data_IF_267056446353
#
_entry.id   IF_267056446353
#
_cell.length_a   1.000
_cell.length_b   1.000
_cell.length_c   1.000
_cell.angle_alpha   90.00
_cell.angle_beta   90.00
_cell.angle_gamma   90.00
#
_symmetry.space_group_name_H-M   'P 1'
#
loop_
_entity.id
_entity.type
_entity.pdbx_description
1 polymer ?
#
# COMPACT_ATOMS: atom_id res chain seq x y z
N UNK A 1 25.52 -10.20 -57.46
CA UNK A 1 27.21 -10.61 -56.96
C UNK A 1 27.46 -10.54 -55.76
N UNK A 2 27.65 -11.80 -54.99
CA UNK A 2 28.61 -12.71 -54.47
C UNK A 2 29.88 -11.53 -54.36
N UNK A 3 30.46 -11.54 -53.61
CA UNK A 3 31.28 -13.09 -52.08
C UNK A 3 31.73 -12.86 -50.94
N UNK A 4 31.46 -13.28 -50.36
CA UNK A 4 32.79 -13.84 -48.91
C UNK A 4 33.47 -14.38 -48.57
N UNK A 5 34.75 -14.64 -47.78
CA UNK A 5 34.86 -14.63 -46.78
C UNK A 5 36.01 -13.92 -46.42
N UNK A 6 36.87 -14.01 -45.70
CA UNK A 6 38.18 -13.59 -44.80
C UNK A 6 38.15 -14.08 -43.55
N UNK A 7 38.22 -15.70 -43.76
CA UNK A 7 38.68 -16.37 -41.80
C UNK A 7 40.16 -16.31 -42.08
N UNK A 8 40.89 -15.96 -40.62
CA UNK A 8 41.99 -15.75 -40.49
C UNK A 8 42.23 -16.76 -39.29
N UNK A 9 42.86 -17.96 -39.55
CA UNK A 9 43.07 -19.20 -38.52
C UNK A 9 43.97 -18.63 -37.46
N UNK A 10 44.23 -19.69 -36.47
CA UNK A 10 45.48 -19.96 -35.84
C UNK A 10 45.41 -19.46 -34.24
N UNK A 11 45.13 -19.49 -33.25
CA UNK A 11 45.85 -19.90 -32.25
C UNK A 11 46.68 -19.86 -31.75
N UNK A 12 47.15 -18.84 -30.83
CA UNK A 12 48.58 -19.03 -29.66
C UNK A 12 47.56 -19.45 -28.09
N UNK A 13 48.44 -20.32 -28.08
CA UNK A 13 48.28 -20.91 -26.52
C UNK A 13 49.26 -20.35 -25.51
N UNK A 14 48.64 -19.77 -24.53
CA UNK A 14 49.63 -19.69 -22.92
C UNK A 14 49.20 -18.25 -22.82
N UNK A 15 49.03 -17.80 -21.64
CA UNK A 15 49.63 -17.34 -20.57
C UNK A 15 48.17 -17.65 -18.94
N UNK A 16 48.07 -18.20 -18.20
CA UNK A 16 47.37 -18.16 -17.46
C UNK A 16 48.09 -17.02 -16.56
N UNK A 17 48.00 -16.09 -16.40
CA UNK A 17 48.59 -14.77 -15.53
C UNK A 17 47.60 -14.48 -14.26
N UNK A 18 47.62 -15.24 -13.01
CA UNK A 18 46.39 -15.11 -11.64
C UNK A 18 47.17 -13.94 -11.22
N UNK A 19 46.67 -12.86 -10.99
CA UNK A 19 46.65 -11.34 -10.09
C UNK A 19 45.76 -10.38 -10.84
N UNK A 20 44.47 -9.95 -10.65
CA UNK A 20 44.40 -8.52 -10.71
C UNK A 20 43.53 -8.89 -9.25
N UNK A 21 44.29 -7.99 -8.90
CA UNK A 21 43.47 -6.98 -7.07
C UNK A 21 43.08 -6.05 -7.83
N UNK A 22 41.76 -6.02 -8.13
CA UNK A 22 41.01 -4.69 -8.38
C UNK A 22 40.22 -3.91 -7.37
N UNK A 23 41.24 -2.81 -6.78
CA UNK A 23 41.08 -1.89 -5.83
C UNK A 23 39.71 -1.75 -5.91
N UNK A 24 39.09 -2.16 -4.54
CA UNK A 24 38.11 -1.46 -4.07
C UNK A 24 38.25 -0.24 -3.30
N UNK A 25 38.07 1.15 -3.83
CA UNK A 25 37.59 2.05 -3.31
C UNK A 25 36.90 2.27 -2.23
N UNK A 26 36.75 2.19 -1.35
CA UNK A 26 35.62 2.13 -0.30
C UNK A 26 35.58 3.70 -0.54
N UNK A 27 33.93 4.42 -1.03
CA UNK A 27 33.35 5.78 -0.96
C UNK A 27 32.42 5.21 -0.15
N UNK A 28 32.75 6.11 1.59
CA UNK A 28 31.53 6.25 2.06
C UNK A 28 29.70 6.32 1.64
N UNK A 29 29.56 5.16 2.03
CA UNK A 29 27.95 4.65 1.96
C UNK A 29 27.36 5.86 2.60
N UNK A 30 27.12 7.23 2.24
CA UNK A 30 26.19 8.01 2.85
C UNK A 30 25.48 7.08 3.30
N UNK A 31 25.08 7.14 4.97
CA UNK A 31 23.61 6.50 5.49
C UNK A 31 22.39 7.48 5.66
N UNK A 32 22.25 6.84 4.39
CA UNK A 32 21.05 7.75 4.23
C UNK A 32 19.75 6.99 4.83
N UNK A 33 19.68 7.25 6.37
CA UNK A 33 18.48 6.89 6.77
C UNK A 33 17.29 7.30 5.74
N UNK A 34 17.01 6.68 5.12
CA UNK A 34 15.32 6.92 4.52
C UNK A 34 14.67 5.62 5.02
N UNK A 35 13.80 6.08 5.95
CA UNK A 35 12.32 5.51 6.04
C UNK A 35 12.82 4.05 5.93
N UNK A 36 13.01 2.66 6.71
CA UNK A 36 12.78 1.44 6.81
C UNK A 36 11.48 1.12 7.23
N UNK A 37 10.32 2.16 6.68
CA UNK A 37 9.05 1.45 7.15
C UNK A 37 8.79 0.20 7.24
N UNK A 38 8.64 -0.58 7.92
CA UNK A 38 8.38 -1.80 8.32
C UNK A 38 7.97 -2.81 7.25
N UNK A 39 8.43 -3.68 6.62
CA UNK A 39 7.58 -5.22 6.15
C UNK A 39 6.97 -5.85 7.51
N UNK A 40 5.58 -6.09 7.38
CA UNK A 40 4.79 -6.66 7.48
C UNK A 40 4.96 -8.18 6.66
N UNK A 41 5.98 -8.90 7.11
CA UNK A 41 6.14 -10.23 6.70
C UNK A 41 5.17 -11.46 7.44
N UNK A 42 4.13 -12.05 6.94
CA UNK A 42 3.55 -12.97 7.25
C UNK A 42 2.15 -12.41 9.01
N UNK A 43 1.03 -12.04 8.29
CA UNK A 43 0.25 -11.24 9.51
C UNK A 43 0.70 -9.82 9.09
N UNK A 44 0.13 -9.24 7.73
CA UNK A 44 0.37 -7.84 7.15
C UNK A 44 0.28 -6.57 8.33
N UNK A 45 -0.85 -6.75 9.17
CA UNK A 45 -1.16 -5.92 9.70
C UNK A 45 -1.29 -6.01 11.16
N UNK A 46 -1.00 -5.34 12.03
CA UNK A 46 -1.12 -5.51 13.36
C UNK A 46 -2.81 -5.19 13.87
N UNK A 47 -2.88 -6.15 15.18
CA UNK A 47 -4.85 -6.15 15.70
C UNK A 47 -5.38 -4.90 15.95
N UNK A 48 -4.31 -4.09 16.08
CA UNK A 48 -4.84 -2.39 16.72
C UNK A 48 -5.07 -1.92 15.17
N UNK A 49 -4.27 -2.16 13.81
CA UNK A 49 -4.73 -1.55 12.65
C UNK A 49 -5.91 -2.41 12.30
N UNK A 50 -6.51 -3.48 12.24
CA UNK A 50 -7.40 -3.83 12.00
C UNK A 50 -8.27 -3.75 13.27
N UNK A 51 -8.47 -3.51 14.28
CA UNK A 51 -8.93 -2.84 15.02
C UNK A 51 -9.48 -1.43 14.60
N UNK A 52 -8.94 -0.41 14.56
CA UNK A 52 -8.84 0.77 13.73
C UNK A 52 -9.78 0.61 12.57
N UNK A 53 -9.12 -0.22 11.10
CA UNK A 53 -9.85 -0.45 9.99
C UNK A 53 -11.39 -0.78 10.39
N UNK A 54 -11.67 -1.33 10.87
CA UNK A 54 -13.23 -2.16 11.57
C UNK A 54 -13.92 -0.41 11.51
N UNK A 55 -13.17 0.07 12.58
CA UNK A 55 -13.78 0.88 13.18
C UNK A 55 -14.03 2.38 11.92
N UNK A 56 -13.47 2.76 11.18
CA UNK A 56 -12.99 3.21 10.16
C UNK A 56 -14.54 2.89 9.07
N UNK A 57 -14.71 1.89 8.72
CA UNK A 57 -15.21 0.94 7.80
C UNK A 57 -16.92 1.27 8.24
N UNK A 58 -17.09 1.31 9.43
CA UNK A 58 -18.35 2.15 10.06
C UNK A 58 -19.00 3.33 9.46
N UNK A 59 -17.59 4.28 10.28
CA UNK A 59 -17.81 5.86 9.85
C UNK A 59 -17.82 5.90 8.43
N UNK A 60 -16.86 5.52 7.36
CA UNK A 60 -17.01 5.51 6.28
C UNK A 60 -18.65 5.20 5.34
N UNK A 61 -19.08 3.82 5.48
CA UNK A 61 -20.22 3.74 5.74
C UNK A 61 -21.33 4.71 5.76
N UNK A 62 -21.13 5.49 7.04
CA UNK A 62 -22.19 6.75 6.92
C UNK A 62 -21.74 7.89 6.15
N UNK A 63 -20.63 8.15 6.31
CA UNK A 63 -19.72 9.16 5.05
C UNK A 63 -21.20 9.10 4.09
N UNK A 64 -20.64 8.34 3.48
CA UNK A 64 -21.40 7.01 1.85
C UNK A 64 -22.40 7.56 2.24
N UNK A 65 -23.56 7.32 3.29
CA UNK A 65 -24.94 7.33 2.71
C UNK A 65 -25.12 9.08 3.02
N UNK A 66 -24.60 9.82 4.19
CA UNK A 66 -24.66 11.15 4.21
C UNK A 66 -24.94 11.76 2.33
N UNK A 67 -23.66 11.13 2.01
CA UNK A 67 -23.39 11.90 0.22
C UNK A 67 -24.05 11.16 -0.21
N UNK A 68 -24.55 10.45 -0.50
CA UNK A 68 -26.00 9.88 -1.10
C UNK A 68 -26.74 10.95 -0.94
N UNK A 69 -27.43 10.88 -0.02
CA UNK A 69 -28.48 11.80 0.54
C UNK A 69 -28.45 12.82 -0.23
N UNK A 70 -27.32 13.86 -0.04
CA UNK A 70 -27.01 15.17 -0.13
C UNK A 70 -26.58 15.21 -1.97
N UNK A 71 -26.11 14.57 -2.66
CA UNK A 71 -25.80 14.03 -3.75
C UNK A 71 -27.39 14.11 -4.18
N UNK A 72 -28.12 13.49 -4.13
CA UNK A 72 -30.09 13.43 -4.15
C UNK A 72 -31.03 14.82 -4.17
N UNK A 73 -30.25 15.02 -3.00
CA UNK A 73 -30.52 16.71 -2.51
C UNK A 73 -30.28 17.95 -3.48
N UNK A 74 -29.27 18.08 -3.94
CA UNK A 74 -28.08 18.84 -4.97
C UNK A 74 -28.99 18.89 -6.12
N UNK A 75 -28.94 20.05 -6.67
CA UNK A 75 -30.05 20.52 -8.24
C UNK A 75 -28.80 20.85 -9.01
N UNK A 76 -27.55 21.72 -9.21
CA UNK A 76 -26.95 21.74 -10.07
C UNK A 76 -25.94 21.17 -9.55
N UNK A 77 -24.44 21.31 -10.70
CA UNK A 77 -23.55 20.41 -10.94
C UNK A 77 -22.23 21.26 -9.88
N UNK A 78 -22.30 22.40 -9.48
CA UNK A 78 -21.79 23.22 -8.64
C UNK A 78 -21.71 22.25 -6.82
N UNK A 79 -23.03 21.99 -6.55
CA UNK A 79 -23.69 21.95 -4.98
C UNK A 79 -23.00 20.13 -5.26
N UNK A 80 -22.94 19.44 -6.20
CA UNK A 80 -22.57 18.28 -6.85
C UNK A 80 -21.24 17.78 -6.50
N UNK A 81 -20.49 18.80 -6.82
CA UNK A 81 -19.21 19.00 -6.93
C UNK A 81 -18.55 19.36 -5.27
N UNK A 82 -19.19 20.38 -4.74
CA UNK A 82 -19.23 20.52 -3.19
C UNK A 82 -19.47 19.12 -2.26
N UNK A 83 -20.41 18.62 -2.48
CA UNK A 83 -20.57 17.41 -1.75
C UNK A 83 -19.89 16.49 -2.16
N UNK A 84 -19.32 16.02 -2.94
CA UNK A 84 -17.99 15.14 -3.08
C UNK A 84 -16.93 15.68 -2.56
N UNK A 85 -16.51 16.92 -2.57
CA UNK A 85 -15.15 17.33 -2.29
C UNK A 85 -15.54 17.10 -0.57
N UNK A 86 -16.60 17.62 -0.26
CA UNK A 86 -17.12 17.41 1.18
C UNK A 86 -16.85 15.83 1.80
N UNK A 87 -17.58 14.97 0.74
CA UNK A 87 -17.10 13.87 1.36
C UNK A 87 -15.76 12.90 1.27
N UNK A 88 -14.86 13.43 0.77
CA UNK A 88 -13.92 13.42 0.39
C UNK A 88 -12.92 13.94 1.68
N UNK A 89 -13.05 15.10 2.10
CA UNK A 89 -12.08 15.55 3.10
C UNK A 89 -13.14 14.56 4.46
N UNK A 90 -14.06 14.15 4.81
CA UNK A 90 -14.45 13.68 5.42
C UNK A 90 -14.02 12.47 5.43
N UNK A 91 -14.22 11.67 4.27
CA UNK A 91 -13.42 9.97 4.65
C UNK A 91 -11.77 10.33 5.22
N UNK A 92 -10.80 11.11 4.51
CA UNK A 92 -9.74 11.72 5.11
C UNK A 92 -9.19 11.98 6.63
N UNK A 93 -10.65 12.72 6.82
CA UNK A 93 -10.40 12.93 8.47
C UNK A 93 -10.67 11.65 9.79
N UNK A 94 -11.54 11.17 9.02
CA UNK A 94 -12.48 9.84 9.80
C UNK A 94 -11.18 8.35 9.96
N UNK A 95 -10.53 8.28 8.65
CA UNK A 95 -9.11 7.48 9.05
C UNK A 95 -8.33 7.88 9.78
N UNK A 96 -7.78 8.96 9.43
CA UNK A 96 -6.78 9.78 10.36
C UNK A 96 -7.00 9.65 11.55
N UNK A 97 -8.50 10.11 12.05
CA UNK A 97 -8.95 10.45 13.49
C UNK A 97 -8.47 8.81 14.06
N UNK A 98 -9.19 7.57 13.42
CA UNK A 98 -8.54 6.10 14.38
C UNK A 98 -7.17 5.51 13.87
N UNK A 99 -6.75 6.46 13.51
CA UNK A 99 -4.75 6.19 13.51
C UNK A 99 -4.43 5.67 12.36
N UNK A 100 -5.34 5.81 11.64
CA UNK A 100 -4.89 4.97 9.62
C UNK A 100 -4.41 6.33 8.79
N UNK A 101 -3.68 5.98 8.06
CA UNK A 101 -3.27 6.39 6.81
C UNK A 101 -4.53 5.96 5.97
N UNK A 102 -4.79 6.98 4.65
CA UNK A 102 -5.73 6.48 3.67
C UNK A 102 -5.23 5.24 2.98
N UNK A 103 -3.83 5.25 2.84
CA UNK A 103 -3.01 4.35 2.22
C UNK A 103 -3.43 2.85 3.14
N UNK A 104 -3.16 2.89 4.48
CA UNK A 104 -3.06 1.58 5.01
C UNK A 104 -4.74 1.41 5.24
N UNK A 105 -5.54 2.42 5.04
CA UNK A 105 -6.83 1.64 4.84
C UNK A 105 -7.50 1.12 3.66
N UNK A 106 -6.82 1.64 2.34
CA UNK A 106 -7.14 0.89 1.68
C UNK A 106 -6.10 -0.39 1.02
N UNK A 107 -5.05 -0.46 1.87
CA UNK A 107 -4.02 -1.71 1.94
C UNK A 107 -4.77 -2.83 3.00
N UNK A 108 -5.28 -2.25 3.96
CA UNK A 108 -6.22 -3.64 4.47
C UNK A 108 -7.58 -3.81 3.85
N UNK A 109 -8.02 -2.89 2.99
CA UNK A 109 -9.21 -3.07 2.22
C UNK A 109 -8.98 -4.25 1.30
N UNK A 110 -7.90 -4.28 0.83
CA UNK A 110 -7.67 -4.99 -0.46
C UNK A 110 -7.00 -6.11 0.05
N UNK A 111 -6.32 -6.43 1.70
CA UNK A 111 -6.08 -7.42 1.84
C UNK A 111 -7.19 -8.25 2.39
N UNK A 112 -7.86 -7.35 3.29
CA UNK A 112 -9.51 -8.36 3.44
C UNK A 112 -10.20 -9.25 2.26
N UNK A 113 -9.92 -8.52 0.98
CA UNK A 113 -11.00 -9.22 -0.05
C UNK A 113 -10.27 -10.26 -0.70
N UNK A 114 -8.98 -10.74 -0.51
CA UNK A 114 -8.08 -11.55 -0.68
C UNK A 114 -7.55 -12.61 0.35
N UNK A 115 -7.23 -12.36 1.28
CA UNK A 115 -6.58 -13.42 2.82
C UNK A 115 -8.19 -12.78 3.78
N UNK A 116 -8.36 -14.61 3.76
CA UNK A 116 -9.60 -15.17 4.63
C UNK A 116 -9.09 -14.93 6.33
N UNK A 117 -8.31 -14.77 6.43
CA UNK A 117 -7.56 -14.78 7.63
C UNK A 117 -7.74 -12.88 8.47
N UNK A 118 -7.54 -12.05 7.61
CA UNK A 118 -7.75 -10.86 7.36
C UNK A 118 -9.50 -10.51 7.89
N UNK A 119 -10.31 -11.30 6.94
CA UNK A 119 -11.63 -11.03 6.59
C UNK A 119 -11.98 -11.64 8.21
N UNK A 120 -11.86 -12.63 8.45
CA UNK A 120 -12.25 -12.79 9.53
C UNK A 120 -11.90 -12.07 11.13
N UNK A 121 -11.04 -12.01 10.67
CA UNK A 121 -10.48 -11.05 12.10
C UNK A 121 -10.93 -9.33 11.88
N UNK A 122 -11.48 -8.99 10.87
CA UNK A 122 -12.16 -7.74 10.75
C UNK A 122 -13.37 -7.85 10.87
N UNK A 123 -14.20 -8.86 10.44
CA UNK A 123 -15.87 -9.12 10.94
C UNK A 123 -15.15 -9.43 12.60
N UNK A 124 -14.42 -10.02 13.10
CA UNK A 124 -14.62 -10.38 14.95
C UNK A 124 -14.67 -9.09 15.40
N UNK A 125 -14.01 -8.09 14.85
CA UNK A 125 -13.85 -6.64 15.71
C UNK A 125 -15.26 -6.00 15.23
N UNK A 126 -15.67 -6.11 13.82
CA UNK A 126 -16.93 -5.22 13.42
C UNK A 126 -18.07 -6.12 14.31
N UNK A 127 -18.34 -7.53 14.72
CA UNK A 127 -19.19 -8.02 15.36
C UNK A 127 -18.91 -8.03 16.84
N UNK A 128 -17.94 -7.24 17.46
CA UNK A 128 -17.18 -6.82 19.36
C UNK A 128 -17.45 -5.58 19.17
N UNK A 129 -17.64 -4.61 18.00
CA UNK A 129 -18.31 -3.48 17.73
C UNK A 129 -19.96 -3.55 18.30
N UNK A 130 -20.39 -4.14 17.35
CA UNK A 130 -21.95 -3.87 17.34
C UNK A 130 -22.53 -4.83 18.46
N UNK A 131 -21.56 -5.75 19.27
CA UNK A 131 -22.52 -6.45 20.36
C UNK A 131 -21.75 -6.29 22.15
N UNK A 132 -21.04 -5.35 21.38
CA UNK A 132 -20.29 -4.74 22.90
C UNK A 132 -20.86 -3.75 23.67
N UNK A 133 -22.32 -3.09 23.32
CA UNK A 133 -23.58 -2.81 23.68
C UNK A 133 -23.98 -3.24 25.01
N UNK A 134 -23.52 -4.68 25.23
CA UNK A 134 -24.35 -4.85 26.28
C UNK A 134 -23.25 -6.19 27.10
N UNK A 135 -22.38 -5.87 27.80
CA UNK A 135 -22.02 -5.97 29.15
C UNK A 135 -21.38 -5.75 29.94
#
# INVERSE_FOLDING_TARGET
MRKKPGTARTTVLGAVILGLSATMAAAPAVAMDRMAQAQPQEGAFSDQQLQAYAKSVIEVQQINMSMEQEMQAAQDPADKEAVQKQAYTDLEAVIASNGLSVEEYNAITAQAQSDEATREKVTAYLQQMQGGGNM
#
